data_IF_777669469781
#
_entry.id   IF_777669469781
#
_cell.length_a   1.000
_cell.length_b   1.000
_cell.length_c   1.000
_cell.angle_alpha   90.00
_cell.angle_beta   90.00
_cell.angle_gamma   90.00
#
_symmetry.space_group_name_H-M   'P 1'
#
loop_
_entity.id
_entity.type
_entity.pdbx_description
1 polymer ?
#
# COMPACT_ATOMS: atom_id res chain seq x y z
N UNK A 1 2.20 46.80 26.13
CA UNK A 1 1.11 45.94 25.82
C UNK A 1 1.36 45.36 24.21
N UNK A 2 1.23 44.26 24.55
CA UNK A 2 0.94 43.25 23.14
C UNK A 2 1.52 41.66 23.22
N UNK A 3 0.77 41.48 24.37
CA UNK A 3 1.28 40.04 24.72
C UNK A 3 1.09 39.56 22.86
N UNK A 4 1.85 38.61 22.28
CA UNK A 4 1.44 37.95 21.27
C UNK A 4 1.18 36.43 21.91
N UNK A 5 -0.14 36.56 21.70
CA UNK A 5 -1.41 35.25 21.68
C UNK A 5 -0.06 34.37 21.11
N UNK A 6 0.81 33.23 22.02
CA UNK A 6 0.96 31.93 21.39
C UNK A 6 -0.39 30.67 21.20
N UNK A 7 -1.28 31.53 20.30
CA UNK A 7 -1.95 30.25 19.49
C UNK A 7 -1.22 29.29 19.79
N UNK A 8 -2.71 28.09 20.66
CA UNK A 8 -1.46 26.92 20.69
C UNK A 8 -1.92 25.96 19.42
N UNK A 9 -0.67 25.50 19.76
CA UNK A 9 0.11 24.37 18.42
C UNK A 9 -1.24 23.48 18.30
N UNK A 10 -1.54 23.45 17.82
CA UNK A 10 -2.95 22.70 17.01
C UNK A 10 -1.79 21.06 16.72
N UNK A 11 -1.66 20.08 17.78
CA UNK A 11 -1.18 18.68 17.24
C UNK A 11 -1.63 18.10 16.48
N UNK A 12 -3.38 18.11 16.92
CA UNK A 12 -3.98 16.97 16.08
C UNK A 12 -4.77 17.88 14.86
N UNK A 13 -4.77 16.64 14.18
CA UNK A 13 -5.90 17.01 13.18
C UNK A 13 -7.19 17.09 13.24
N UNK A 14 -7.84 17.63 12.35
CA UNK A 14 -9.47 18.07 12.34
C UNK A 14 -10.44 17.12 13.05
N UNK A 15 -10.95 17.26 13.70
CA UNK A 15 -11.83 16.11 14.12
C UNK A 15 -13.12 16.16 12.86
N UNK A 16 -13.82 16.57 12.78
CA UNK A 16 -15.02 16.55 11.97
C UNK A 16 -14.15 16.20 10.27
N UNK A 17 -13.13 15.78 10.02
CA UNK A 17 -12.12 15.54 9.20
C UNK A 17 -12.13 13.64 9.61
N UNK A 18 -11.86 13.78 10.51
CA UNK A 18 -11.96 12.66 11.41
C UNK A 18 -13.14 11.98 11.35
N UNK A 19 -14.47 12.30 11.70
CA UNK A 19 -15.68 11.82 11.56
C UNK A 19 -15.90 11.53 10.66
N UNK A 20 -16.00 12.16 9.09
CA UNK A 20 -16.44 12.22 8.02
C UNK A 20 -15.25 10.91 7.65
N UNK A 21 -13.89 10.60 7.66
CA UNK A 21 -13.14 9.26 7.35
C UNK A 21 -14.16 8.44 7.65
N UNK A 22 -14.74 8.22 9.16
CA UNK A 22 -14.96 7.24 9.75
C UNK A 22 -16.40 6.54 9.41
N UNK A 23 -17.13 7.73 8.94
CA UNK A 23 -18.64 7.36 8.02
C UNK A 23 -18.77 7.17 6.85
N UNK A 24 -17.27 7.12 6.18
CA UNK A 24 -16.98 7.21 4.77
C UNK A 24 -16.38 5.22 4.83
N UNK A 25 -16.01 4.93 5.96
CA UNK A 25 -15.37 3.87 6.18
C UNK A 25 -16.68 2.46 6.07
N UNK A 26 -17.68 3.20 7.11
CA UNK A 26 -18.89 2.90 7.49
C UNK A 26 -19.33 2.35 6.71
N UNK A 27 -19.78 3.28 5.89
CA UNK A 27 -20.57 3.34 4.45
C UNK A 27 -20.20 2.37 3.44
N UNK A 28 -18.44 2.16 2.96
CA UNK A 28 -18.03 1.18 2.31
C UNK A 28 -18.28 -0.20 2.94
N UNK A 29 -18.12 -0.64 4.43
CA UNK A 29 -18.36 -1.70 4.85
C UNK A 29 -19.91 -1.90 4.65
N UNK A 30 -20.91 -1.61 5.01
CA UNK A 30 -22.69 -1.38 5.03
C UNK A 30 -22.85 -1.65 3.26
N UNK A 31 -22.12 -0.91 2.56
CA UNK A 31 -22.44 -0.69 1.12
C UNK A 31 -21.80 -1.66 0.39
N UNK A 32 -20.74 -2.44 0.40
CA UNK A 32 -19.85 -3.63 -0.13
C UNK A 32 -21.09 -4.78 -0.07
N UNK A 33 -21.28 -5.16 1.32
CA UNK A 33 -22.09 -6.16 1.90
C UNK A 33 -23.45 -5.92 1.14
N UNK A 34 -24.13 -5.15 1.01
CA UNK A 34 -25.44 -4.76 0.55
C UNK A 34 -25.20 -5.01 -1.15
N UNK A 35 -24.02 -4.99 -1.94
CA UNK A 35 -24.31 -4.96 -2.64
C UNK A 35 -23.38 -6.14 -3.36
N UNK A 36 -23.12 -6.88 -2.91
CA UNK A 36 -21.98 -8.09 -2.82
C UNK A 36 -23.24 -8.98 -4.41
N UNK A 37 -22.27 -9.32 -5.38
CA UNK A 37 -22.57 -9.95 -6.76
C UNK A 37 -21.70 -11.57 -6.20
N UNK A 38 -22.56 -12.53 -7.17
CA UNK A 38 -22.15 -13.86 -7.03
C UNK A 38 -21.27 -14.25 -8.17
N UNK A 39 -20.71 -13.39 -8.84
CA UNK A 39 -20.02 -14.08 -10.47
C UNK A 39 -19.34 -14.97 -10.37
N UNK A 40 -19.68 -16.27 -11.08
CA UNK A 40 -18.73 -17.51 -10.39
C UNK A 40 -17.37 -17.76 -11.52
N UNK A 41 -17.03 -16.79 -12.19
CA UNK A 41 -16.08 -16.51 -13.71
C UNK A 41 -14.70 -15.70 -12.73
N UNK A 42 -15.85 -14.67 -11.82
CA UNK A 42 -14.47 -13.64 -10.93
C UNK A 42 -14.55 -14.12 -9.64
N UNK A 43 -15.16 -15.02 -8.95
CA UNK A 43 -14.64 -16.04 -8.01
C UNK A 43 -13.35 -16.50 -7.94
N UNK A 44 -12.76 -15.88 -6.52
CA UNK A 44 -11.34 -16.00 -6.77
C UNK A 44 -10.92 -17.68 -6.74
N UNK A 45 -11.40 -18.57 -6.39
CA UNK A 45 -11.19 -20.34 -6.70
C UNK A 45 -11.24 -20.46 -8.11
N UNK A 46 -11.94 -19.57 -9.12
CA UNK A 46 -11.93 -20.34 -10.31
C UNK A 46 -10.90 -19.16 -11.22
N UNK A 47 -10.46 -18.14 -10.45
CA UNK A 47 -9.71 -17.19 -11.39
C UNK A 47 -7.82 -18.19 -10.84
N UNK A 48 -8.04 -18.69 -9.93
CA UNK A 48 -6.40 -19.39 -9.57
C UNK A 48 -6.54 -21.26 -10.30
N UNK A 49 -7.63 -21.52 -10.46
CA UNK A 49 -8.03 -23.26 -10.96
C UNK A 49 -7.74 -23.10 -12.32
N UNK A 50 -7.28 -23.73 -12.59
CA UNK A 50 -6.27 -24.03 -14.22
C UNK A 50 -5.47 -22.84 -14.40
N UNK A 51 -5.41 -22.36 -13.82
CA UNK A 51 -4.02 -20.81 -14.29
C UNK A 51 -2.81 -21.01 -14.89
N UNK A 52 -2.21 -22.14 -14.60
CA UNK A 52 -0.80 -22.30 -15.16
C UNK A 52 -1.57 -22.89 -17.27
N UNK A 53 -2.55 -22.93 -17.12
CA UNK A 53 -3.18 -23.24 -18.61
C UNK A 53 -3.95 -22.01 -19.14
N UNK A 54 -3.80 -21.19 -18.11
CA UNK A 54 -4.96 -19.84 -19.06
C UNK A 54 -3.59 -18.86 -19.05
N UNK A 55 -3.56 -18.34 -20.18
CA UNK A 55 -2.89 -16.79 -20.33
C UNK A 55 -4.32 -15.55 -19.86
N UNK A 56 -5.37 -15.73 -20.00
CA UNK A 56 -5.79 -14.74 -19.49
C UNK A 56 -6.37 -14.41 -18.06
N UNK A 57 -6.38 -15.78 -17.46
CA UNK A 57 -6.29 -15.76 -15.91
C UNK A 57 -4.63 -15.63 -15.23
N UNK A 58 -3.85 -15.47 -15.89
CA UNK A 58 -2.51 -15.22 -15.92
C UNK A 58 -2.46 -13.56 -15.92
N UNK A 59 -2.57 -13.00 -16.88
CA UNK A 59 -3.47 -11.16 -17.07
C UNK A 59 -3.97 -10.94 -16.26
N UNK A 60 -4.98 -11.89 -15.22
CA UNK A 60 -6.03 -11.48 -14.53
C UNK A 60 -5.22 -11.37 -13.19
N UNK A 61 -4.12 -12.24 -13.00
CA UNK A 61 -3.46 -12.39 -11.67
C UNK A 61 -2.39 -11.09 -11.93
N UNK A 62 -1.90 -10.72 -13.06
CA UNK A 62 -0.54 -9.70 -12.98
C UNK A 62 -1.70 -8.03 -12.46
N UNK A 63 -3.22 -7.90 -13.14
CA UNK A 63 -3.48 -6.98 -12.59
C UNK A 63 -4.16 -6.97 -10.74
N UNK A 64 -4.44 -8.30 -10.30
CA UNK A 64 -4.80 -8.25 -9.12
C UNK A 64 -3.70 -7.57 -8.19
N UNK A 65 -2.08 -8.51 -8.40
CA UNK A 65 -1.23 -8.06 -7.69
C UNK A 65 -0.93 -6.19 -7.91
N UNK A 66 -1.15 -5.64 -8.43
CA UNK A 66 -1.54 -3.88 -8.41
C UNK A 66 -2.11 -3.91 -6.66
N UNK A 67 -3.16 -4.66 -6.23
CA UNK A 67 -3.83 -4.16 -5.03
C UNK A 67 -3.52 -5.14 -3.81
N UNK A 68 -2.85 -6.10 -4.04
CA UNK A 68 -2.85 -7.09 -2.88
C UNK A 68 -1.87 -6.47 -1.56
N UNK A 69 -0.85 -5.57 -2.07
CA UNK A 69 -0.88 -4.69 -0.72
C UNK A 69 -2.28 -4.23 -0.22
N UNK A 70 -2.99 -3.54 -0.27
CA UNK A 70 -4.28 -3.34 0.30
C UNK A 70 -5.25 -4.61 0.61
N UNK A 71 -4.32 -5.93 0.62
CA UNK A 71 -5.59 -7.14 0.62
C UNK A 71 -6.54 -6.93 0.27
N UNK A 72 -6.75 -6.44 -1.35
CA UNK A 72 -7.82 -6.50 -2.34
C UNK A 72 -7.45 -7.80 -3.34
N UNK A 73 -6.42 -8.01 -3.73
CA UNK A 73 -6.27 -9.03 -4.65
C UNK A 73 -7.61 -8.58 -6.28
N UNK A 74 -7.80 -7.83 -6.41
CA UNK A 74 -8.67 -7.84 -7.46
C UNK A 74 -8.78 -7.04 -8.96
N UNK A 75 -9.12 -7.60 -9.77
CA UNK A 75 -8.12 -7.14 -11.13
C UNK A 75 -9.27 -5.93 -11.34
N UNK A 76 -10.09 -5.68 -10.88
CA UNK A 76 -10.86 -4.03 -11.20
C UNK A 76 -9.75 -3.11 -10.24
N UNK A 77 -9.60 -3.51 -9.12
CA UNK A 77 -9.00 -2.10 -8.32
C UNK A 77 -7.67 -2.17 -8.90
N UNK A 78 -7.16 -3.36 -9.33
CA UNK A 78 -5.49 -3.54 -9.84
C UNK A 78 -5.80 -2.31 -11.12
N UNK A 79 -6.48 -2.59 -11.92
CA UNK A 79 -7.37 -1.85 -13.00
C UNK A 79 -7.23 -0.32 -12.72
N UNK A 80 -8.10 0.18 -11.58
CA UNK A 80 -8.60 0.87 -11.25
C UNK A 80 -7.30 1.79 -10.99
N UNK A 81 -6.35 1.59 -10.38
CA UNK A 81 -5.45 2.35 -9.73
C UNK A 81 -4.13 2.45 -10.53
N UNK A 82 -3.89 1.80 -11.28
CA UNK A 82 -3.01 2.07 -12.54
C UNK A 82 -3.79 3.19 -13.16
N UNK A 83 -4.74 2.88 -13.77
CA UNK A 83 -5.72 4.34 -14.58
C UNK A 83 -5.89 5.35 -13.79
N UNK A 84 -5.83 5.44 -12.66
CA UNK A 84 -5.89 6.67 -11.43
C UNK A 84 -4.57 7.37 -11.45
N UNK A 85 -3.55 6.45 -11.17
CA UNK A 85 -2.34 6.37 -11.45
C UNK A 85 -1.71 7.56 -12.41
N UNK A 86 -2.41 7.00 -13.51
CA UNK A 86 -1.70 8.10 -14.79
C UNK A 86 -2.57 9.27 -14.81
N UNK A 87 -4.13 9.10 -14.62
CA UNK A 87 -4.87 10.06 -14.31
C UNK A 87 -4.32 11.58 -13.43
N UNK A 88 -4.08 10.95 -12.30
CA UNK A 88 -3.42 11.77 -10.76
C UNK A 88 -1.85 12.55 -11.59
N UNK A 89 -1.00 11.94 -12.56
CA UNK A 89 0.06 12.09 -12.91
C UNK A 89 -0.42 12.97 -14.28
N UNK A 90 -1.02 12.48 -14.73
CA UNK A 90 -1.44 13.70 -16.25
C UNK A 90 -2.13 15.09 -15.99
N UNK A 91 -3.07 14.72 -14.81
CA UNK A 91 -3.47 16.22 -14.01
C UNK A 91 -2.03 16.90 -13.10
N UNK A 92 -1.20 16.11 -12.31
CA UNK A 92 0.16 16.73 -11.93
C UNK A 92 0.81 17.60 -13.10
N UNK A 93 1.05 16.80 -14.06
CA UNK A 93 1.80 17.76 -15.19
C UNK A 93 1.29 18.60 -15.38
N UNK A 94 -0.16 18.59 -15.57
CA UNK A 94 -1.12 19.71 -16.71
C UNK A 94 -0.88 20.86 -15.67
N UNK A 95 -0.90 20.94 -14.36
CA UNK A 95 -0.74 22.01 -13.04
C UNK A 95 -2.24 21.56 -12.62
N UNK A 96 -2.92 20.69 -12.79
CA UNK A 96 -4.58 21.52 -12.84
C UNK A 96 -4.99 20.84 -11.15
N UNK A 97 -5.84 22.55 -11.34
CA UNK A 97 -6.39 22.26 -9.56
C UNK A 97 -6.96 20.97 -9.13
N UNK A 98 -6.95 20.04 -10.24
CA UNK A 98 -7.65 18.43 -9.75
C UNK A 98 -6.47 16.76 -9.58
N UNK A 99 -5.53 18.26 -9.93
CA UNK A 99 -4.61 16.64 -9.44
C UNK A 99 -4.18 16.18 -8.44
N UNK A 100 -5.09 16.74 -7.34
CA UNK A 100 -4.47 16.37 -5.61
C UNK A 100 -3.47 16.38 -5.09
N UNK A 101 -2.73 15.93 -4.04
CA UNK A 101 -1.63 15.58 -3.82
C UNK A 101 -0.48 15.23 -5.10
N UNK A 102 0.51 15.93 -5.00
CA UNK A 102 1.46 15.10 -6.24
C UNK A 102 1.95 13.65 -5.80
N UNK A 103 1.91 12.79 -7.14
CA UNK A 103 2.19 11.89 -7.39
C UNK A 103 3.85 10.95 -6.99
N UNK A 104 4.45 10.38 -6.56
CA UNK A 104 5.80 10.03 -6.09
C UNK A 104 6.25 11.04 -5.11
N UNK A 105 5.65 11.00 -3.85
CA UNK A 105 5.88 12.40 -3.07
C UNK A 105 6.58 13.65 -3.47
N UNK A 106 5.46 14.06 -4.51
CA UNK A 106 5.70 15.67 -4.60
C UNK A 106 7.01 15.65 -6.15
N UNK A 107 7.20 14.43 -6.84
CA UNK A 107 8.10 14.74 -8.03
C UNK A 107 7.49 13.53 -8.86
N UNK A 108 6.61 14.41 -9.69
CA UNK A 108 5.34 14.14 -10.02
C UNK A 108 5.60 13.60 -11.43
N UNK A 109 7.09 13.62 -12.32
CA UNK A 109 7.67 13.43 -13.09
C UNK A 109 8.22 11.81 -12.90
N UNK A 110 8.51 11.62 -11.60
CA UNK A 110 8.82 9.92 -11.94
C UNK A 110 7.89 9.20 -12.16
N UNK A 111 6.16 9.55 -11.78
CA UNK A 111 5.13 8.53 -11.71
C UNK A 111 5.83 7.58 -13.20
N UNK A 112 5.52 7.94 -14.31
CA UNK A 112 5.99 6.50 -15.00
C UNK A 112 7.46 5.71 -15.45
N UNK A 113 8.11 6.11 -14.28
CA UNK A 113 9.47 5.60 -14.16
C UNK A 113 9.08 4.32 -13.08
N UNK A 114 8.37 4.86 -11.83
CA UNK A 114 7.87 4.28 -11.05
C UNK A 114 6.76 3.23 -11.31
N UNK A 115 6.10 3.46 -12.30
CA UNK A 115 4.95 2.68 -13.07
C UNK A 115 5.84 1.21 -13.86
N UNK A 116 7.01 1.91 -14.35
CA UNK A 116 7.17 1.23 -15.47
C UNK A 116 8.73 -0.03 -14.52
N UNK A 117 9.00 0.55 -13.71
CA UNK A 117 9.41 -0.28 -12.67
C UNK A 117 8.72 -1.35 -11.73
N UNK A 118 7.35 -0.96 -11.46
CA UNK A 118 6.28 -2.28 -11.24
C UNK A 118 5.96 -3.17 -12.15
N UNK A 119 5.19 -2.27 -13.30
CA UNK A 119 4.92 -3.62 -14.51
C UNK A 119 5.96 -4.40 -15.17
N UNK A 120 7.63 -3.91 -15.38
CA UNK A 120 8.98 -5.05 -15.35
C UNK A 120 9.11 -6.06 -14.47
N UNK A 121 9.20 -5.30 -13.51
CA UNK A 121 9.39 -6.53 -12.45
C UNK A 121 8.61 -7.39 -12.14
N UNK A 122 6.79 -7.32 -12.18
CA UNK A 122 6.25 -8.15 -12.13
C UNK A 122 6.10 -8.94 -12.95
N UNK A 123 5.94 -8.25 -14.07
CA UNK A 123 6.05 -8.95 -15.38
C UNK A 123 7.01 -10.12 -15.52
N UNK A 124 8.40 -9.98 -14.98
CA UNK A 124 9.80 -10.61 -14.87
C UNK A 124 9.33 -12.16 -13.81
N UNK A 125 8.76 -11.48 -12.32
CA UNK A 125 8.09 -12.42 -12.05
C UNK A 125 6.94 -13.21 -12.57
N UNK A 126 5.95 -12.69 -13.23
CA UNK A 126 4.81 -13.90 -13.41
C UNK A 126 5.79 -14.36 -14.84
N UNK A 127 5.72 -13.82 -15.71
CA UNK A 127 6.05 -14.56 -17.14
C UNK A 127 7.15 -15.21 -17.75
N UNK A 128 8.72 -14.50 -16.58
CA UNK A 128 9.88 -15.28 -17.59
C UNK A 128 10.46 -16.16 -16.03
N UNK A 129 10.36 -15.36 -14.90
CA UNK A 129 10.39 -16.65 -13.53
C UNK A 129 9.59 -17.40 -13.36
N UNK A 130 8.80 -16.91 -13.93
CA UNK A 130 7.30 -18.43 -13.59
C UNK A 130 7.34 -18.81 -12.21
N UNK A 131 6.97 -17.66 -11.18
CA UNK A 131 6.47 -17.95 -10.21
C UNK A 131 5.57 -18.62 -9.97
N UNK A 132 4.26 -18.31 -10.85
CA UNK A 132 2.75 -18.58 -11.02
C UNK A 132 3.34 -19.96 -11.25
N UNK A 133 3.66 -20.99 -11.21
CA UNK A 133 4.11 -22.35 -11.02
C UNK A 133 4.34 -23.01 -10.44
N UNK A 134 4.12 -21.99 -8.82
CA UNK A 134 3.63 -22.24 -7.73
C UNK A 134 2.05 -22.87 -7.21
N UNK A 135 1.46 -22.60 -8.86
CA UNK A 135 0.60 -23.12 -8.10
C UNK A 135 -0.43 -24.81 -9.17
N UNK A 136 0.97 -25.12 -9.26
CA UNK A 136 1.04 -26.65 -9.71
C UNK A 136 0.85 -27.32 -8.07
N UNK A 137 1.32 -27.29 -6.98
CA UNK A 137 1.06 -27.20 -5.77
C UNK A 137 -0.55 -27.27 -5.48
N UNK A 138 -1.48 -28.48 -5.09
CA UNK A 138 -3.00 -28.18 -5.30
C UNK A 138 -3.17 -27.41 -3.71
N UNK A 139 -1.86 -27.74 -2.80
CA UNK A 139 -2.05 -26.78 -1.26
C UNK A 139 -2.06 -25.38 -1.65
N UNK A 140 -1.27 -24.63 -2.77
CA UNK A 140 -0.62 -23.39 -2.69
C UNK A 140 -1.92 -22.68 -3.12
N UNK A 141 -2.93 -21.60 -2.77
CA UNK A 141 -3.81 -20.88 -3.03
C UNK A 141 -3.64 -19.27 -3.35
N UNK A 142 -2.38 -19.18 -3.31
CA UNK A 142 -1.67 -17.53 -3.19
C UNK A 142 -0.13 -17.50 -3.39
N UNK A 143 0.28 -16.65 -3.87
CA UNK A 143 1.49 -16.45 -4.34
C UNK A 143 2.66 -14.85 -4.21
N UNK A 144 2.77 -14.52 -3.45
CA UNK A 144 3.61 -13.00 -2.78
C UNK A 144 4.19 -12.51 -4.44
N UNK A 145 3.74 -12.40 -5.25
CA UNK A 145 4.31 -11.88 -6.24
C UNK A 145 3.84 -10.51 -6.47
N UNK A 146 3.46 -9.88 -5.35
CA UNK A 146 2.67 -8.17 -5.76
C UNK A 146 4.04 -7.80 -5.17
N UNK A 147 4.85 -7.92 -4.59
CA UNK A 147 5.94 -7.46 -3.21
C UNK A 147 6.59 -6.32 -4.52
N UNK A 148 6.72 -7.35 -5.67
CA UNK A 148 7.44 -6.13 -6.35
C UNK A 148 6.91 -4.78 -7.07
N UNK A 149 5.84 -5.06 -6.74
CA UNK A 149 5.34 -3.98 -7.26
C UNK A 149 4.83 -2.50 -6.14
N UNK A 150 5.31 -2.96 -4.84
CA UNK A 150 5.48 -2.00 -3.54
C UNK A 150 6.52 -2.03 -3.03
N UNK A 151 7.68 -2.55 -3.10
CA UNK A 151 8.97 -2.90 -3.07
C UNK A 151 10.04 -2.16 -3.59
N UNK A 152 11.12 -2.96 -3.96
CA UNK A 152 12.23 -2.25 -3.93
C UNK A 152 12.23 -1.55 -5.32
N UNK A 153 11.78 -2.08 -6.71
CA UNK A 153 12.16 -1.51 -7.92
C UNK A 153 11.13 -0.24 -7.67
N UNK A 154 10.11 0.08 -7.62
CA UNK A 154 9.75 1.57 -7.36
C UNK A 154 10.44 2.44 -6.62
N UNK A 155 11.10 1.85 -5.55
CA UNK A 155 12.15 2.62 -4.49
C UNK A 155 13.25 3.10 -4.70
N UNK A 156 13.82 2.35 -5.71
CA UNK A 156 14.69 2.67 -6.10
C UNK A 156 14.20 3.78 -7.19
N UNK A 157 13.59 4.07 -7.57
CA UNK A 157 13.14 4.87 -8.80
C UNK A 157 13.35 6.37 -8.33
N UNK A 158 12.52 6.26 -6.77
CA UNK A 158 12.58 7.57 -6.19
C UNK A 158 14.02 8.03 -5.45
N UNK A 159 14.66 6.84 -5.65
CA UNK A 159 16.46 7.43 -5.14
C UNK A 159 17.08 7.47 -6.45
N UNK A 160 16.86 6.95 -7.35
CA UNK A 160 17.73 6.93 -8.95
C UNK A 160 17.31 8.25 -10.27
N UNK A 161 16.19 8.81 -9.57
CA UNK A 161 15.75 8.91 -10.71
C UNK A 161 15.09 8.55 -11.98
N UNK A 162 15.03 9.62 -13.11
CA UNK A 162 14.41 8.51 -14.40
C UNK A 162 15.70 7.84 -15.03
N UNK A 163 16.41 6.99 -14.02
CA UNK A 163 17.64 6.08 -14.77
C UNK A 163 17.29 4.94 -15.37
N UNK A 164 17.72 4.83 -16.43
CA UNK A 164 17.66 3.35 -17.26
C UNK A 164 18.32 2.14 -16.52
N UNK A 165 19.25 2.34 -16.06
CA UNK A 165 20.22 1.35 -15.45
C UNK A 165 19.61 0.98 -14.40
N UNK A 166 19.54 1.48 -13.18
CA UNK A 166 18.75 1.84 -12.33
C UNK A 166 17.16 0.51 -12.25
N UNK A 167 16.43 1.26 -13.39
CA UNK A 167 15.44 0.63 -13.27
C UNK A 167 15.30 -0.62 -14.15
N UNK A 168 15.79 -0.87 -14.62
CA UNK A 168 16.29 -2.15 -15.03
C UNK A 168 16.90 -3.36 -13.69
N UNK A 169 17.88 -2.87 -13.93
CA UNK A 169 18.74 -3.89 -12.58
C UNK A 169 17.69 -4.02 -11.62
N UNK A 170 17.53 -3.05 -10.83
CA UNK A 170 16.11 -3.00 -9.83
C UNK A 170 14.96 -3.85 -10.22
N UNK A 171 14.69 -3.87 -11.58
CA UNK A 171 13.59 -5.17 -12.01
C UNK A 171 13.33 -6.30 -11.86
N UNK A 172 14.83 -6.35 -12.22
CA UNK A 172 15.54 -8.05 -12.64
C UNK A 172 15.75 -8.34 -11.10
N UNK A 173 16.87 -7.88 -10.55
CA UNK A 173 16.92 -8.52 -8.94
C UNK A 173 15.65 -8.34 -8.37
N UNK A 174 14.84 -7.46 -8.24
CA UNK A 174 13.16 -7.51 -7.24
C UNK A 174 12.31 -8.15 -7.97
N UNK A 175 12.49 -8.86 -9.04
CA UNK A 175 11.37 -9.52 -9.67
C UNK A 175 11.89 -10.85 -9.26
N UNK A 176 13.02 -11.16 -9.06
CA UNK A 176 14.09 -12.87 -9.10
C UNK A 176 13.89 -12.99 -7.57
N UNK A 177 14.19 -12.21 -6.52
CA UNK A 177 14.36 -12.48 -4.89
C UNK A 177 12.91 -12.35 -4.06
N UNK A 178 12.04 -11.35 -4.94
CA UNK A 178 10.92 -11.19 -4.08
C UNK A 178 9.87 -12.52 -3.56
N UNK A 179 9.42 -13.05 -4.46
CA UNK A 179 8.56 -13.98 -4.60
C UNK A 179 9.42 -15.24 -3.10
N UNK A 180 10.52 -15.95 -3.52
CA UNK A 180 11.35 -16.63 -2.73
C UNK A 180 11.43 -16.48 -1.34
N UNK A 181 11.95 -15.39 -1.19
CA UNK A 181 12.03 -15.19 -0.23
C UNK A 181 10.94 -14.92 0.99
N UNK A 182 9.61 -14.52 0.20
CA UNK A 182 8.34 -14.28 0.94
C UNK A 182 8.16 -15.70 1.01
N UNK A 183 7.77 -17.15 0.40
CA UNK A 183 7.64 -18.36 0.60
C UNK A 183 8.62 -18.84 1.26
N UNK A 184 9.77 -18.55 1.71
CA UNK A 184 11.05 -19.00 2.51
C UNK A 184 10.25 -18.21 3.97
N UNK A 185 10.12 -17.07 3.85
CA UNK A 185 10.28 -16.50 5.16
C UNK A 185 8.63 -17.27 5.78
N UNK A 186 7.50 -17.03 4.46
CA UNK A 186 6.39 -17.80 5.17
C UNK A 186 6.49 -19.45 6.08
N UNK A 187 7.21 -20.04 5.12
CA UNK A 187 7.19 -21.48 5.72
C UNK A 187 7.96 -21.58 6.63
N UNK A 188 9.36 -20.65 7.07
CA UNK A 188 10.31 -21.04 8.07
C UNK A 188 9.82 -20.18 9.30
N UNK A 189 8.90 -19.28 9.22
CA UNK A 189 9.13 -18.06 10.24
C UNK A 189 7.44 -17.72 11.04
N UNK A 190 6.36 -17.75 9.77
CA UNK A 190 4.87 -17.23 10.04
C UNK A 190 4.74 -18.38 10.11
N UNK A 191 4.24 -19.58 9.54
CA UNK A 191 3.53 -20.80 9.65
C UNK A 191 4.06 -21.38 10.86
N UNK A 192 5.24 -21.75 11.39
CA UNK A 192 5.51 -22.34 12.48
C UNK A 192 5.07 -21.30 13.74
N UNK A 193 5.79 -19.62 13.61
CA UNK A 193 5.11 -19.18 15.19
C UNK A 193 3.18 -18.25 15.13
N UNK A 194 2.47 -19.04 13.89
CA UNK A 194 1.30 -18.53 13.96
C UNK A 194 0.76 -17.32 13.35
N UNK A 195 1.93 -16.73 13.15
CA UNK A 195 1.92 -14.89 13.02
C UNK A 195 0.72 -14.48 11.33
N UNK A 196 0.30 -12.99 11.83
CA UNK A 196 -0.30 -13.08 10.27
C UNK A 196 0.48 -13.36 9.15
N UNK A 197 0.04 -13.55 8.26
CA UNK A 197 0.74 -14.00 6.71
C UNK A 197 1.31 -12.59 6.10
N UNK A 198 1.25 -11.32 6.26
CA UNK A 198 1.49 -10.18 5.98
C UNK A 198 2.99 -10.19 6.48
N UNK A 199 3.21 -10.63 7.77
CA UNK A 199 4.23 -10.58 8.36
C UNK A 199 5.36 -11.11 7.02
N UNK A 200 5.07 -12.27 6.78
CA UNK A 200 6.40 -12.71 5.51
C UNK A 200 6.13 -12.00 4.35
N UNK A 201 5.42 -11.15 3.75
CA UNK A 201 5.34 -10.30 2.77
C UNK A 201 6.20 -8.90 3.02
N UNK A 202 5.83 -8.28 3.89
CA UNK A 202 6.52 -6.44 4.86
C UNK A 202 7.99 -7.34 5.77
N UNK A 203 8.22 -8.43 5.90
CA UNK A 203 9.64 -8.76 6.16
C UNK A 203 10.38 -8.83 5.17
N UNK A 204 9.93 -9.64 4.33
CA UNK A 204 10.15 -9.96 2.92
C UNK A 204 10.93 -8.43 2.22
N UNK A 205 9.81 -7.41 1.87
CA UNK A 205 9.89 -6.09 1.62
C UNK A 205 11.29 -5.43 1.83
N UNK A 206 10.96 -5.82 3.62
CA UNK A 206 12.42 -4.84 4.12
C UNK A 206 13.44 -5.34 3.47
N UNK A 207 14.01 -6.76 4.04
CA UNK A 207 14.99 -6.92 3.97
C UNK A 207 16.04 -7.36 1.92
N UNK A 208 14.41 -7.55 0.95
CA UNK A 208 14.66 -7.43 -0.38
C UNK A 208 15.14 -5.93 -0.92
N UNK A 209 14.17 -4.50 -0.30
CA UNK A 209 14.92 -3.20 0.05
C UNK A 209 15.78 -2.88 0.07
N UNK A 210 16.59 -4.06 1.56
CA UNK A 210 18.14 -3.30 1.81
C UNK A 210 19.17 -3.61 0.65
N UNK A 211 18.67 -4.95 0.08
CA UNK A 211 19.55 -6.03 -0.45
C UNK A 211 19.74 -4.97 -2.51
N UNK A 212 18.77 -4.76 -2.82
CA UNK A 212 18.29 -4.29 -3.82
C UNK A 212 19.07 -2.84 -4.32
N UNK A 213 18.84 -2.04 -2.65
CA UNK A 213 19.58 -0.53 -2.66
C UNK A 213 20.42 -0.54 -3.02
N UNK A 214 21.18 -1.76 -1.96
CA UNK A 214 22.51 -1.80 -1.61
C UNK A 214 23.27 -2.22 -2.88
N UNK A 215 22.39 -3.68 -3.82
CA UNK A 215 22.76 -3.92 -4.66
C UNK A 215 23.65 -2.23 -6.30
N UNK A 216 22.22 -1.95 -5.80
CA UNK A 216 22.18 -0.79 -6.93
C UNK A 216 23.19 0.27 -6.67
N UNK A 217 23.78 0.82 -5.25
CA UNK A 217 24.32 1.64 -4.49
C UNK A 217 25.97 1.11 -5.10
N UNK A 218 26.17 0.22 -5.19
CA UNK A 218 27.73 -0.41 -5.33
C UNK A 218 27.89 -0.54 -7.08
N UNK A 219 26.84 -0.76 -7.55
CA UNK A 219 27.24 -1.21 -9.06
C UNK A 219 27.63 -0.13 -9.68
N UNK A 220 28.75 0.00 -11.13
CA UNK A 220 28.99 1.53 -11.68
C UNK A 220 28.27 2.10 -12.32
N UNK A 221 27.48 1.25 -13.07
CA UNK A 221 26.96 1.89 -14.01
C UNK A 221 25.43 1.97 -13.59
N UNK A 222 25.08 1.81 -12.37
CA UNK A 222 23.33 2.45 -11.90
C UNK A 222 23.69 3.79 -10.96
N UNK A 223 23.81 5.29 -11.57
CA UNK A 223 23.98 6.55 -11.36
C UNK A 223 22.47 7.27 -11.36
N UNK A 224 22.57 8.07 -10.05
CA UNK A 224 20.76 8.92 -10.39
C UNK A 224 21.02 9.71 -11.12
N UNK A 225 19.77 9.47 -11.51
CA UNK A 225 19.65 11.26 -12.47
C UNK A 225 18.71 12.30 -11.74
N UNK A 226 19.10 13.55 -12.02
CA UNK A 226 18.37 14.47 -11.34
C UNK A 226 16.93 14.52 -12.02
N UNK A 227 15.98 14.49 -10.82
CA UNK A 227 14.63 15.07 -11.25
C UNK A 227 14.28 16.11 -11.85
N UNK A 228 13.65 16.65 -12.66
CA UNK A 228 13.11 17.98 -13.35
C UNK A 228 11.80 17.89 -12.36
N UNK A 229 11.59 19.12 -11.60
CA UNK A 229 10.50 19.76 -11.26
C UNK A 229 9.51 19.53 -12.40
N UNK A 230 8.44 19.54 -12.35
CA UNK A 230 7.06 19.97 -13.27
C UNK A 230 6.29 21.06 -12.86
N UNK A 231 6.60 21.54 -11.79
CA UNK A 231 6.64 22.83 -11.37
C UNK A 231 7.45 23.99 -11.40
N UNK A 232 7.24 25.25 -11.49
CA UNK A 232 8.53 26.55 -11.33
C UNK A 232 8.09 27.19 -10.27
N UNK A 233 6.89 27.18 -9.36
CA UNK A 233 6.85 27.92 -8.41
C UNK A 233 6.15 26.90 -7.69
N UNK A 234 7.14 27.50 -6.10
CA UNK A 234 6.68 26.80 -5.46
C UNK A 234 4.66 26.43 -4.75
N UNK A 235 4.22 25.08 -4.40
CA UNK A 235 2.84 25.26 -4.25
C UNK A 235 2.28 25.87 -2.94
N UNK A 236 1.15 26.23 -2.53
CA UNK A 236 0.80 26.79 -1.69
C UNK A 236 0.79 26.00 -0.27
N UNK A 237 1.42 26.17 0.98
CA UNK A 237 1.36 25.43 1.83
C UNK A 237 0.32 24.99 2.44
N UNK A 238 -0.40 24.21 2.59
CA UNK A 238 -1.34 23.23 2.97
C UNK A 238 -1.94 23.57 4.08
N UNK A 239 -3.28 23.73 4.65
CA UNK A 239 -3.26 23.94 5.95
C UNK A 239 -3.56 22.25 6.42
N UNK A 240 -2.47 21.61 6.98
CA UNK A 240 -3.11 20.21 7.31
C UNK A 240 -4.17 20.30 8.68
N UNK A 241 -4.47 21.35 9.54
CA UNK A 241 -5.62 20.91 10.21
C UNK A 241 -6.86 21.08 10.23
N UNK A 242 -7.07 21.68 8.71
CA UNK A 242 -8.20 22.00 7.53
C UNK A 242 -8.79 20.30 7.57
N UNK A 243 -10.09 20.51 7.34
CA UNK A 243 -11.39 19.35 7.31
C UNK A 243 -10.81 18.56 5.99
N UNK A 244 -10.43 19.30 4.85
CA UNK A 244 -10.92 18.82 3.97
C UNK A 244 -9.50 18.34 3.29
N UNK A 245 -7.92 19.19 3.70
CA UNK A 245 -7.33 18.10 3.48
C UNK A 245 -6.75 16.99 4.48
N UNK A 246 -7.41 17.03 5.61
CA UNK A 246 -7.40 15.51 6.76
C UNK A 246 -7.96 14.35 5.40
N UNK A 247 -9.72 14.63 5.17
CA UNK A 247 -10.11 13.34 4.16
C UNK A 247 -9.65 13.72 2.87
N UNK A 248 -9.19 14.66 2.35
CA UNK A 248 -8.05 14.14 1.25
C UNK A 248 -6.49 13.49 1.45
N UNK A 249 -5.94 13.56 2.83
CA UNK A 249 -4.84 12.63 3.25
C UNK A 249 -5.36 11.28 3.22
N UNK A 250 -6.00 10.75 4.23
CA UNK A 250 -6.82 9.54 4.78
C UNK A 250 -7.02 9.17 3.15
N UNK A 251 -7.60 9.27 2.28
CA UNK A 251 -7.76 9.00 0.87
C UNK A 251 -6.49 8.72 -0.06
N UNK A 252 -5.34 9.01 -0.12
CA UNK A 252 -4.38 9.78 -0.12
C UNK A 252 -3.42 8.16 0.38
N UNK A 253 -3.66 7.93 1.27
CA UNK A 253 -3.25 6.85 2.52
C UNK A 253 -3.34 5.57 1.49
N UNK A 254 -4.47 5.36 1.05
CA UNK A 254 -4.43 4.03 0.24
C UNK A 254 -3.41 3.59 -0.94
N UNK A 255 -3.01 4.68 -1.82
CA UNK A 255 -2.20 4.37 -2.54
C UNK A 255 -0.89 4.92 -2.10
N UNK A 256 -0.43 5.12 -1.23
CA UNK A 256 1.09 4.54 -0.42
C UNK A 256 2.10 3.63 -0.46
N UNK A 257 1.58 3.07 -0.98
CA UNK A 257 2.21 1.48 -0.54
C UNK A 257 2.72 1.46 -2.37
N UNK A 258 1.84 1.81 -3.56
CA UNK A 258 2.47 1.77 -4.87
C UNK A 258 3.22 3.35 -5.06
N UNK A 259 3.62 3.88 -4.13
CA UNK A 259 4.50 5.00 -3.94
C UNK A 259 3.50 6.18 -5.02
N UNK A 260 2.25 6.10 -4.69
CA UNK A 260 1.37 7.40 -5.54
C UNK A 260 0.91 8.33 -4.50
N UNK A 261 0.28 7.78 -3.03
CA UNK A 261 0.25 8.79 -2.08
C UNK A 261 -1.02 10.00 -2.58
N UNK A 262 -1.87 9.64 -3.65
CA UNK A 262 -2.34 10.33 -4.28
C UNK A 262 -4.14 9.58 -3.67
N UNK A 263 -4.90 10.89 -3.88
CA UNK A 263 -6.48 10.80 -3.30
C UNK A 263 -7.24 10.49 -4.96
N UNK A 264 -6.81 10.79 -6.12
CA UNK A 264 -7.54 10.89 -7.05
C UNK A 264 -7.13 9.12 -7.90
N UNK A 265 -6.44 8.57 -7.23
CA UNK A 265 -5.74 7.11 -7.87
C UNK A 265 -6.27 6.38 -6.75
N UNK A 266 -6.36 6.69 -5.41
CA UNK A 266 -7.39 5.71 -4.36
C UNK A 266 -8.83 6.18 -5.21
N UNK A 267 -9.75 7.37 -5.51
CA UNK A 267 -10.98 7.38 -5.86
C UNK A 267 -11.10 6.07 -7.09
N UNK A 268 -9.80 5.65 -7.49
CA UNK A 268 -10.53 5.13 -9.13
C UNK A 268 -9.56 3.61 -8.18
N UNK A 269 -8.77 3.65 -7.23
CA UNK A 269 -8.80 2.05 -6.98
C UNK A 269 -9.91 1.72 -6.00
N UNK A 270 -10.67 2.57 -4.97
CA UNK A 270 -11.80 2.24 -4.32
C UNK A 270 -13.28 1.74 -5.47
N UNK A 271 -13.13 2.76 -6.51
CA UNK A 271 -14.15 2.42 -7.23
C UNK A 271 -14.24 1.03 -8.03
N UNK A 272 -12.53 0.53 -8.73
CA UNK A 272 -12.90 -0.34 -8.87
C UNK A 272 -13.18 -1.74 -7.74
N UNK A 273 -12.71 -1.30 -6.75
CA UNK A 273 -13.12 -2.35 -5.96
C UNK A 273 -14.54 -2.44 -5.40
N UNK A 274 -15.43 -1.44 -5.72
CA UNK A 274 -16.51 -1.26 -5.67
C UNK A 274 -17.31 -1.93 -6.68
N UNK A 275 -16.72 -1.63 -7.70
CA UNK A 275 -17.61 -2.60 -9.18
C UNK A 275 -16.80 -4.22 -8.45
N UNK A 276 -16.59 -4.63 -8.34
CA UNK A 276 -15.27 -6.03 -8.04
C UNK A 276 -16.42 -6.88 -7.43
N UNK A 277 -16.37 -5.94 -5.96
CA UNK A 277 -17.49 -6.16 -5.65
C UNK A 277 -19.45 -6.83 -5.95
N UNK A 278 -19.58 -5.48 -6.41
CA UNK A 278 -20.47 -5.99 -7.31
C UNK A 278 -20.79 -6.77 -8.68
N UNK A 279 -19.55 -7.01 -9.11
CA UNK A 279 -19.27 -8.03 -9.98
C UNK A 279 -19.19 -9.73 -9.01
N UNK A 280 -18.95 -9.73 -8.11
CA UNK A 280 -18.22 -11.04 -7.43
C UNK A 280 -17.83 -10.67 -6.05
N UNK A 281 -18.17 -10.54 -4.89
CA UNK A 281 -18.07 -10.48 -3.19
C UNK A 281 -17.13 -11.01 -2.77
N UNK A 282 -16.97 -12.44 -3.35
CA UNK A 282 -15.58 -13.57 -3.35
C UNK A 282 -14.71 -13.41 -4.12
N UNK A 283 -14.75 -12.15 -5.42
CA UNK A 283 -13.20 -12.36 -5.90
C UNK A 283 -11.73 -11.36 -5.08
N UNK A 284 -12.68 -10.71 -4.11
CA UNK A 284 -11.21 -9.69 -3.66
C UNK A 284 -10.93 -10.83 -2.40
N UNK A 285 -9.94 -10.10 -1.67
CA UNK A 285 -9.41 -10.40 -0.04
C UNK A 285 -9.49 -11.88 -0.34
N UNK A 286 -8.24 -12.76 -1.56
CA UNK A 286 -8.26 -14.31 -1.42
C UNK A 286 -9.64 -14.89 -1.39
N UNK A 287 -10.95 -14.38 -2.01
CA UNK A 287 -12.23 -15.71 -1.22
C UNK A 287 -12.69 -15.51 -0.09
N UNK A 288 -12.44 -14.85 0.19
CA UNK A 288 -12.89 -14.45 1.97
C UNK A 288 -13.90 -13.68 2.14
N UNK A 289 -14.20 -12.60 1.25
CA UNK A 289 -15.29 -11.99 1.41
C UNK A 289 -15.15 -10.73 2.89
N UNK A 290 -13.76 -10.44 2.68
CA UNK A 290 -13.14 -9.74 3.92
C UNK A 290 -12.81 -8.05 3.69
N UNK A 291 -13.16 -7.99 2.02
CA UNK A 291 -13.33 -6.47 1.61
C UNK A 291 -13.79 -5.72 2.33
N UNK A 292 -15.05 -5.56 2.57
CA UNK A 292 -15.96 -4.81 3.17
C UNK A 292 -15.00 -4.59 4.83
N UNK A 293 -14.86 -5.24 5.63
CA UNK A 293 -13.98 -5.32 7.01
C UNK A 293 -12.85 -4.68 6.90
N UNK A 294 -12.19 -4.81 5.74
CA UNK A 294 -10.86 -4.54 5.29
C UNK A 294 -10.62 -2.97 4.64
N UNK A 295 -11.80 -2.63 4.38
CA UNK A 295 -11.66 -1.08 4.15
C UNK A 295 -12.05 -0.18 4.89
N UNK A 296 -13.27 -1.05 6.21
CA UNK A 296 -13.43 -0.44 7.16
C UNK A 296 -12.21 -0.12 8.09
N UNK A 297 -11.11 -1.26 8.41
CA UNK A 297 -10.15 -1.45 9.04
C UNK A 297 -9.25 0.18 8.75
N UNK A 298 -9.11 0.17 7.20
CA UNK A 298 -8.20 1.09 6.88
C UNK A 298 -8.42 2.52 6.71
N UNK A 299 -10.01 3.04 6.87
CA UNK A 299 -10.43 4.06 6.84
C UNK A 299 -9.72 4.50 8.21
N UNK A 300 -10.54 3.86 9.12
CA UNK A 300 -10.06 3.89 11.05
C UNK A 300 -8.40 3.69 11.13
N UNK A 301 -7.78 3.33 10.39
CA UNK A 301 -5.97 3.33 11.10
C UNK A 301 -5.86 4.17 10.35
N UNK A 302 -5.83 4.73 9.19
CA UNK A 302 -5.73 5.99 8.08
C UNK A 302 -6.08 7.87 9.05
N UNK A 303 -7.36 7.59 10.19
CA UNK A 303 -8.18 8.56 10.64
C UNK A 303 -7.31 8.66 11.53
N UNK A 304 -7.10 7.61 12.46
CA UNK A 304 -6.55 7.54 13.64
C UNK A 304 -4.94 8.55 13.48
N UNK A 305 -4.43 7.58 12.71
CA UNK A 305 -2.99 8.42 12.14
C UNK A 305 -3.23 9.71 12.24
N UNK A 306 -3.55 9.89 11.23
CA UNK A 306 -3.72 11.52 10.71
C UNK A 306 -4.13 12.34 11.20
N UNK A 307 -4.75 12.03 12.53
CA UNK A 307 -5.88 12.57 13.54
C UNK A 307 -4.65 13.15 14.60
N UNK A 308 -3.72 11.93 14.94
CA UNK A 308 -3.16 12.13 16.12
C UNK A 308 -1.34 12.84 15.51
N UNK A 309 -1.53 12.52 14.47
CA UNK A 309 0.22 13.17 13.98
C UNK A 309 -0.25 14.21 12.82
N UNK A 310 -1.05 14.82 12.73
CA UNK A 310 -1.10 15.77 11.60
C UNK A 310 0.00 17.12 11.43
N UNK A 311 0.23 17.24 12.81
CA UNK A 311 1.40 18.21 12.51
C UNK A 311 2.76 17.74 12.13
N UNK A 312 2.79 16.41 12.26
CA UNK A 312 4.24 16.16 11.46
C UNK A 312 3.60 15.97 9.87
N UNK A 313 2.93 16.84 9.61
CA UNK A 313 2.87 17.01 7.59
C UNK A 313 3.24 18.91 7.47
N UNK A 314 2.99 19.31 8.97
CA UNK A 314 3.21 21.15 8.41
C UNK A 314 5.08 21.26 7.93
N UNK A 315 4.78 22.17 7.27
CA UNK A 315 5.95 22.97 6.32
C UNK A 315 6.31 21.74 5.54
N UNK A 316 5.44 21.05 4.48
CA UNK A 316 5.77 20.04 3.49
C UNK A 316 6.82 18.58 4.14
N UNK A 317 6.69 18.29 5.50
CA UNK A 317 6.58 17.11 5.70
C UNK A 317 5.56 16.13 5.56
N UNK A 318 6.05 15.04 5.60
CA UNK A 318 6.09 13.77 5.87
C UNK A 318 5.41 12.88 6.78
N UNK A 319 4.54 11.72 6.96
CA UNK A 319 4.30 10.71 7.98
C UNK A 319 3.67 9.72 7.49
N UNK A 320 3.88 8.85 8.49
CA UNK A 320 3.55 6.85 7.55
C UNK A 320 2.21 6.89 8.30
N UNK A 321 1.44 7.43 7.84
CA UNK A 321 0.04 7.55 8.24
C UNK A 321 -0.54 5.96 7.58
N UNK A 322 -0.27 5.65 6.61
CA UNK A 322 -0.85 4.39 5.78
C UNK A 322 -0.16 2.83 6.49
N UNK A 323 1.25 2.97 7.39
CA UNK A 323 1.12 1.93 7.45
C UNK A 323 -0.20 0.87 8.23
N UNK A 324 -1.02 1.07 8.84
CA UNK A 324 -2.16 0.43 9.41
C UNK A 324 -3.11 0.23 8.39
N UNK A 325 -3.13 1.34 7.05
CA UNK A 325 -3.87 0.52 5.56
C UNK A 325 -3.48 -0.59 4.94
N UNK A 326 -2.10 -1.11 4.97
CA UNK A 326 -1.41 -2.00 4.11
C UNK A 326 -1.27 -2.87 5.03
N UNK A 327 -1.17 -3.21 6.63
CA UNK A 327 -0.37 -4.04 7.20
C UNK A 327 -1.73 -4.78 8.43
N UNK A 328 -1.78 -4.05 9.87
CA UNK A 328 -2.28 -4.20 10.42
C UNK A 328 -3.88 -4.56 10.30
N UNK A 329 -4.37 -3.51 10.13
CA UNK A 329 -6.03 -4.04 9.82
C UNK A 329 -6.63 -4.69 8.91
N UNK A 330 -5.96 -5.10 8.00
CA UNK A 330 -6.54 -5.62 6.90
C UNK A 330 -6.13 -7.47 7.50
N UNK A 331 -4.59 -7.55 7.98
CA UNK A 331 -3.95 -8.78 8.50
C UNK A 331 -4.68 -9.30 9.40
N UNK A 332 -5.34 -8.58 10.80
CA UNK A 332 -6.03 -9.15 11.46
C UNK A 332 -7.28 -9.54 11.17
N UNK A 333 -7.70 -8.23 10.30
CA UNK A 333 -9.21 -8.80 10.34
C UNK A 333 -9.44 -9.85 9.20
N UNK A 334 -8.42 -10.77 8.35
CA UNK A 334 -8.06 -11.65 7.95
C UNK A 334 -8.36 -13.10 8.66
N UNK A 335 -7.27 -12.52 10.00
CA UNK A 335 -6.48 -13.88 11.05
C UNK A 335 -7.53 -13.94 11.88
N UNK A 336 -8.77 -13.20 12.46
CA UNK A 336 -9.49 -13.05 13.45
C UNK A 336 -10.82 -12.83 12.93
N UNK A 337 -11.13 -12.20 11.95
CA UNK A 337 -12.54 -12.27 11.48
C UNK A 337 -13.28 -10.36 10.82
N UNK A 338 -13.99 -11.10 9.84
CA UNK A 338 -14.60 -10.25 9.04
C UNK A 338 -15.26 -9.37 9.94
N UNK A 339 -15.28 -8.68 10.67
CA UNK A 339 -16.55 -7.89 11.62
C UNK A 339 -15.84 -6.43 11.86
N UNK A 340 -16.58 -5.79 12.62
CA UNK A 340 -16.69 -4.36 12.76
C UNK A 340 -15.95 -4.25 14.10
N UNK A 341 -15.46 -4.98 15.09
CA UNK A 341 -14.98 -5.35 16.51
C UNK A 341 -13.42 -5.49 16.04
N UNK A 342 -12.96 -6.44 15.32
CA UNK A 342 -11.89 -6.40 15.07
C UNK A 342 -11.03 -5.49 13.95
N UNK A 343 -12.20 -5.11 12.69
CA UNK A 343 -11.60 -3.96 11.72
C UNK A 343 -11.73 -2.36 12.65
N UNK A 344 -12.63 -2.03 13.64
CA UNK A 344 -11.93 -0.90 14.31
C UNK A 344 -11.05 -1.02 15.20
N UNK A 345 -10.71 -2.17 16.02
CA UNK A 345 -9.59 -2.25 17.36
C UNK A 345 -8.12 -2.59 16.74
N UNK A 346 -8.10 -3.40 15.21
CA UNK A 346 -7.03 -3.25 14.51
C UNK A 346 -6.81 -2.00 14.24
N UNK A 347 -7.74 -1.06 13.49
CA UNK A 347 -7.27 -0.07 12.93
C UNK A 347 -6.84 1.06 13.68
N UNK A 348 -7.29 1.24 14.74
CA UNK A 348 -6.82 2.25 15.54
C UNK A 348 -5.58 2.41 16.38
N UNK A 349 -5.37 0.77 16.77
CA UNK A 349 -4.12 0.45 17.01
C UNK A 349 -2.94 0.82 16.17
N UNK A 350 -3.41 -0.02 15.01
CA UNK A 350 -2.31 0.37 13.93
C UNK A 350 -1.65 1.57 13.55
N UNK A 351 -3.02 2.25 13.98
CA UNK A 351 -2.98 4.08 13.71
C UNK A 351 -2.23 4.57 14.24
N UNK A 352 -2.35 4.43 15.84
CA UNK A 352 -1.35 4.90 16.68
C UNK A 352 0.33 4.68 16.57
N UNK A 353 0.54 3.17 16.87
CA UNK A 353 1.46 2.58 16.91
C UNK A 353 2.59 2.52 15.20
N UNK A 354 1.73 2.59 13.93
CA UNK A 354 2.56 2.05 12.79
C UNK A 354 3.27 3.59 12.14
N UNK A 355 3.16 5.17 12.57
CA UNK A 355 4.17 6.26 12.18
C UNK A 355 5.00 6.22 13.18
N UNK A 356 4.70 6.09 13.88
CA UNK A 356 5.84 5.85 15.19
C UNK A 356 7.31 5.09 15.12
N UNK A 357 6.76 3.85 15.00
CA UNK A 357 7.94 2.70 14.80
C UNK A 357 8.53 2.87 13.45
N UNK A 358 7.53 3.23 12.02
CA UNK A 358 8.43 3.79 11.26
C UNK A 358 9.23 4.95 11.06
N UNK A 359 9.14 5.76 11.88
CA UNK A 359 9.94 7.27 12.29
C UNK A 359 10.96 7.14 12.98
N UNK A 360 11.11 5.89 14.13
CA UNK A 360 12.06 5.03 14.72
C UNK A 360 13.22 4.62 13.80
N UNK A 361 12.71 3.62 12.39
CA UNK A 361 13.75 3.00 11.96
C UNK A 361 13.97 3.72 10.66
N UNK A 362 13.18 5.37 10.15
CA UNK A 362 13.91 5.81 9.45
C UNK A 362 15.04 6.62 9.63
N UNK A 363 15.07 6.71 10.70
CA UNK A 363 16.30 7.35 11.53
C UNK A 363 17.76 6.61 11.84
N UNK A 364 17.24 5.52 11.36
CA UNK A 364 18.68 4.40 11.39
C UNK A 364 18.69 3.44 10.07
N UNK A 365 18.09 3.73 9.05
CA UNK A 365 18.46 3.29 7.69
C UNK A 365 19.35 3.36 7.15
N UNK A 366 20.35 2.46 6.33
CA UNK A 366 21.59 2.56 5.86
C UNK A 366 21.52 3.90 4.53
N UNK A 367 22.88 4.40 4.30
CA UNK A 367 22.49 5.10 3.77
C UNK A 367 22.58 5.02 1.88
N UNK A 368 21.57 5.44 1.09
CA UNK A 368 20.88 4.54 -0.38
C UNK A 368 19.78 3.53 0.10
N UNK A 369 19.44 3.61 1.27
CA UNK A 369 18.34 2.78 1.38
C UNK A 369 16.98 3.17 1.62
N UNK A 370 16.07 3.42 0.78
CA UNK A 370 14.68 3.78 1.13
C UNK A 370 14.12 3.94 2.04
N UNK A 371 12.97 5.37 2.29
CA UNK A 371 12.52 5.05 3.71
C UNK A 371 11.70 4.13 3.53
N UNK A 372 10.96 3.41 2.65
CA UNK A 372 9.93 1.88 2.47
C UNK A 372 10.38 1.14 3.54
N UNK A 373 11.65 1.19 3.45
CA UNK A 373 12.22 -0.34 4.53
C UNK A 373 11.78 -0.23 5.50
N UNK A 374 11.58 1.43 5.87
CA UNK A 374 11.58 1.69 7.86
C UNK A 374 9.94 1.22 8.04
N UNK A 375 9.38 1.75 6.87
CA UNK A 375 7.70 1.79 6.52
C UNK A 375 7.04 0.54 7.03
N UNK A 376 7.83 -0.62 5.85
CA UNK A 376 7.77 -2.07 6.03
C UNK A 376 8.38 -2.35 7.04
N UNK A 377 9.07 -2.33 7.69
CA UNK A 377 9.89 -3.04 8.89
C UNK A 377 8.80 -2.60 10.44
N UNK A 378 8.25 -1.59 9.93
CA UNK A 378 7.31 -0.61 10.68
C UNK A 378 5.78 -1.66 10.70
N UNK A 379 5.85 -2.37 9.51
CA UNK A 379 4.24 -2.87 9.15
C UNK A 379 4.54 -4.38 9.81
N UNK A 380 5.55 -4.75 10.01
CA UNK A 380 5.67 -6.39 10.57
C UNK A 380 5.80 -6.35 12.12
N UNK A 381 6.60 -4.93 12.79
CA UNK A 381 6.83 -5.16 14.33
C UNK A 381 5.07 -4.51 14.53
N UNK A 382 4.46 -3.92 13.99
CA UNK A 382 2.83 -2.88 14.23
C UNK A 382 1.80 -4.61 13.71
N UNK A 383 2.08 -5.27 13.11
CA UNK A 383 1.06 -6.34 12.81
C UNK A 383 1.28 -7.37 14.45
N UNK A 384 2.34 -7.92 14.32
CA UNK A 384 2.69 -8.85 15.36
C UNK A 384 2.57 -8.57 16.40
N UNK A 385 2.78 -6.99 17.07
CA UNK A 385 2.45 -6.45 18.18
C UNK A 385 0.68 -6.19 18.34
N UNK A 386 0.24 -6.15 17.61
CA UNK A 386 -1.48 -6.04 17.84
C UNK A 386 -2.04 -7.26 17.61
N UNK A 387 -1.72 -8.23 16.85
CA UNK A 387 -2.33 -9.89 16.25
C UNK A 387 -2.00 -10.46 17.82
N UNK A 388 -0.87 -9.91 18.26
CA UNK A 388 -0.37 -10.69 20.00
C UNK A 388 -1.75 -10.24 20.78
N UNK A 389 -1.61 -8.63 20.92
CA UNK A 389 -2.94 -8.45 21.88
C UNK A 389 -3.98 -8.76 21.48
N UNK A 390 -4.91 -8.84 20.19
CA UNK A 390 -6.37 -9.19 20.04
C UNK A 390 -6.18 -10.67 20.45
N UNK A 391 -5.05 -11.37 20.66
CA UNK A 391 -4.86 -13.12 20.76
C UNK A 391 -4.93 -12.76 21.91
N UNK A 392 -5.20 -11.91 22.88
CA UNK A 392 -4.82 -12.23 24.62
C UNK A 392 -6.04 -11.47 25.14
N UNK A 393 -7.08 -11.04 24.01
CA UNK A 393 -8.12 -10.85 25.31
C UNK A 393 -9.61 -11.50 24.33
N UNK A 394 -10.15 -11.87 25.41
CA UNK A 394 -11.00 -13.02 25.61
C UNK A 394 -12.56 -12.49 25.09
N UNK A 395 -12.48 -11.30 24.05
CA UNK A 395 -13.85 -11.09 23.60
C UNK A 395 -13.57 -10.63 21.53
N UNK A 396 -12.21 -11.09 21.16
CA UNK A 396 -12.34 -11.46 20.06
C UNK A 396 -11.96 -12.99 19.29
#
# INVERSE_FOLDING_TARGET
MGETVKTKEKMTGALPGFIISIVIGFAFYFGLKALSGNNAVFDYNNMISGILDSVPKQIAWFFMNFTEAQFYASVFAGIGIILGGIVAWILAIKNSKYAGFDVCYGSSTLFPWVLASQLISLGLAIFVFRYINGFADSSVTWIATFITVVGAPPAVMLLYGPSVPALLTSSIIGGLICAPTAIWIGNAIVTPWKLPGVVANVSTMAITGIIVCMVCKILPWVKPVPVKPHRTEAAPADDVYSTSWFVRRVFADFTEAQFYGNEVASAFLLAGAVIGAIVCGNHGAYGSGAVPAIILSQFVGAATGVFLYAGKFDNGGWYATYVPVVSVGPACVLMYGANIPVAVFAGVLGGIIGGPIAQFFSEKLPEGVHGTVANVTSMTISTITVSVVISALPWF
#
